data_IF_698704473042
#
_entry.id   IF_698704473042
#
_cell.length_a   1.000
_cell.length_b   1.000
_cell.length_c   1.000
_cell.angle_alpha   90.00
_cell.angle_beta   90.00
_cell.angle_gamma   90.00
#
_symmetry.space_group_name_H-M   'P 1'
#
loop_
_entity.id
_entity.type
_entity.pdbx_description
1 polymer ?
#
# COMPACT_ATOMS: atom_id res chain seq x y z
N UNK A 1 19.44 -4.48 2.61
CA UNK A 1 20.09 -4.81 3.83
C UNK A 1 20.62 -5.80 4.69
N UNK A 2 21.17 -6.53 4.90
CA UNK A 2 21.29 -7.10 6.19
C UNK A 2 20.89 -6.92 7.80
N UNK A 3 20.14 -7.75 8.20
CA UNK A 3 19.47 -7.02 9.26
C UNK A 3 19.01 -8.74 10.41
N UNK A 4 19.86 -8.38 11.15
CA UNK A 4 20.16 -9.86 11.82
C UNK A 4 20.69 -11.15 11.22
N UNK A 5 21.40 -10.55 9.90
CA UNK A 5 22.68 -11.61 8.92
C UNK A 5 21.37 -11.80 7.87
N UNK A 6 20.71 -11.11 7.94
CA UNK A 6 19.58 -11.57 6.51
C UNK A 6 19.15 -10.21 5.70
N UNK A 7 19.59 -10.68 4.52
CA UNK A 7 19.52 -9.57 3.67
C UNK A 7 17.88 -8.98 3.10
N UNK A 8 17.60 -8.23 3.44
CA UNK A 8 16.11 -7.95 3.17
C UNK A 8 16.04 -6.52 2.21
N UNK A 9 14.98 -6.60 1.39
CA UNK A 9 14.88 -5.92 0.34
C UNK A 9 13.58 -4.74 0.60
N UNK A 10 14.24 -3.67 0.48
CA UNK A 10 13.02 -2.09 1.08
C UNK A 10 13.03 -1.41 -0.67
N UNK A 11 11.88 -0.94 -0.70
CA UNK A 11 11.36 -0.32 -1.64
C UNK A 11 11.42 1.20 -1.34
N UNK A 12 12.03 2.18 -2.36
CA UNK A 12 11.46 3.86 -2.05
C UNK A 12 9.88 3.55 -3.04
N UNK A 13 8.88 4.11 -2.27
CA UNK A 13 7.66 4.11 -2.50
C UNK A 13 7.19 5.76 -2.63
N UNK A 14 6.11 5.54 -3.81
CA UNK A 14 5.46 7.18 -3.74
C UNK A 14 5.31 7.82 -2.87
N UNK A 15 5.27 8.78 -2.22
CA UNK A 15 4.75 9.39 -0.61
C UNK A 15 4.27 11.14 -1.24
N UNK A 16 3.38 11.46 -0.40
CA UNK A 16 2.93 12.63 -0.03
C UNK A 16 2.94 13.05 1.24
N UNK A 17 2.62 14.52 1.14
CA UNK A 17 2.22 15.11 2.49
C UNK A 17 1.13 15.47 2.96
N UNK A 18 0.38 15.15 4.16
CA UNK A 18 -1.06 15.67 4.60
C UNK A 18 -0.99 16.61 5.00
N UNK A 19 -1.95 17.33 5.94
CA UNK A 19 -2.77 18.68 5.95
C UNK A 19 -1.87 18.12 7.54
N UNK A 20 -1.80 17.26 8.32
CA UNK A 20 -1.15 17.39 9.27
C UNK A 20 0.46 16.94 9.20
N UNK A 21 1.46 17.67 8.17
CA UNK A 21 2.42 17.18 7.68
C UNK A 21 2.93 15.83 7.84
N UNK A 22 2.48 14.77 8.08
CA UNK A 22 2.80 13.36 7.89
C UNK A 22 3.10 12.76 6.43
N UNK A 23 3.87 12.01 6.56
CA UNK A 23 4.67 11.55 5.14
C UNK A 23 3.76 10.23 4.73
N UNK A 24 3.08 10.16 3.74
CA UNK A 24 2.25 8.82 3.93
C UNK A 24 2.51 8.37 2.41
N UNK A 25 2.36 7.06 2.46
CA UNK A 25 1.96 6.23 1.06
C UNK A 25 1.39 6.85 -0.18
N UNK A 26 1.51 7.02 -1.15
CA UNK A 26 0.72 7.80 -2.52
C UNK A 26 0.59 6.55 -3.30
N UNK A 27 -0.64 5.94 -4.29
CA UNK A 27 -0.85 5.03 -5.02
C UNK A 27 0.33 4.87 -5.97
N UNK A 28 0.94 3.71 -5.99
CA UNK A 28 2.10 3.70 -7.14
C UNK A 28 1.70 3.88 -8.67
N UNK A 29 2.32 4.67 -9.46
CA UNK A 29 2.83 5.03 -10.48
C UNK A 29 3.78 4.55 -11.43
N UNK A 30 3.05 3.48 -12.09
CA UNK A 30 4.61 2.82 -12.68
C UNK A 30 5.10 3.16 -14.11
N UNK A 31 6.54 3.21 -13.87
CA UNK A 31 7.29 4.30 -14.85
C UNK A 31 7.53 5.53 -14.32
N UNK A 32 7.21 5.40 -13.11
CA UNK A 32 7.69 6.63 -12.20
C UNK A 32 9.18 6.27 -11.71
N UNK A 33 10.23 7.20 -11.89
CA UNK A 33 11.87 7.27 -11.35
C UNK A 33 11.82 7.26 -9.97
N UNK A 34 12.87 7.86 -9.00
CA UNK A 34 12.83 7.86 -7.50
C UNK A 34 11.64 8.74 -7.00
N UNK A 35 11.24 8.84 -6.19
CA UNK A 35 10.46 9.63 -6.16
C UNK A 35 10.40 9.80 -4.71
N UNK A 36 10.36 11.45 -3.97
CA UNK A 36 10.74 11.85 -2.62
C UNK A 36 9.51 13.13 -2.68
N UNK A 37 9.43 12.87 -0.87
CA UNK A 37 8.54 14.52 -0.39
C UNK A 37 9.53 15.23 0.07
N UNK A 38 9.51 16.60 -0.26
CA UNK A 38 10.06 17.86 0.27
C UNK A 38 9.56 18.43 1.51
N UNK A 39 9.69 18.99 2.63
CA UNK A 39 9.40 19.27 3.26
C UNK A 39 9.49 20.52 4.07
N UNK A 40 8.88 21.51 4.39
CA UNK A 40 9.75 22.80 5.41
C UNK A 40 8.88 23.15 6.59
N UNK A 41 9.21 23.15 7.55
CA UNK A 41 8.67 23.29 8.52
C UNK A 41 8.99 24.71 9.31
N UNK A 42 9.69 25.49 8.62
CA UNK A 42 9.82 26.75 8.77
C UNK A 42 10.81 26.84 10.06
N UNK A 43 11.73 26.41 10.21
CA UNK A 43 12.80 26.35 11.21
C UNK A 43 14.43 26.32 10.42
N UNK A 44 13.88 26.17 9.29
CA UNK A 44 15.42 26.37 8.73
C UNK A 44 16.21 24.85 8.19
N UNK A 45 17.17 25.54 7.52
CA UNK A 45 17.76 24.22 7.54
C UNK A 45 18.73 23.34 8.44
N UNK A 46 18.53 23.76 9.82
CA UNK A 46 18.89 23.39 10.85
C UNK A 46 18.22 22.23 11.28
N UNK A 47 16.64 22.10 10.97
CA UNK A 47 15.46 21.39 11.56
C UNK A 47 15.52 19.93 11.17
N UNK A 48 15.87 19.04 11.61
CA UNK A 48 15.52 18.00 11.01
C UNK A 48 13.86 17.15 10.49
N UNK A 49 13.19 18.34 10.14
CA UNK A 49 11.99 18.12 9.48
C UNK A 49 12.15 18.65 8.62
N UNK A 50 12.77 19.63 7.97
CA UNK A 50 13.15 20.34 6.95
C UNK A 50 14.38 19.20 5.96
N UNK A 51 13.86 19.03 4.42
CA UNK A 51 14.46 18.43 3.51
C UNK A 51 14.08 17.54 2.38
N UNK A 52 14.26 16.60 2.09
CA UNK A 52 13.84 15.76 1.41
C UNK A 52 13.89 14.24 1.94
N UNK A 53 12.64 13.49 1.95
CA UNK A 53 12.37 12.22 2.89
C UNK A 53 11.66 11.40 1.80
N UNK A 54 12.42 10.63 1.81
CA UNK A 54 12.23 9.14 1.31
C UNK A 54 11.63 8.21 1.89
N UNK A 55 10.11 7.55 1.90
CA UNK A 55 9.44 6.76 2.07
C UNK A 55 10.29 5.25 1.64
N UNK A 56 10.51 4.80 2.76
CA UNK A 56 10.81 2.91 2.29
C UNK A 56 9.63 2.02 2.83
N UNK A 57 9.22 1.17 2.15
CA UNK A 57 8.30 0.00 2.16
C UNK A 57 9.17 -1.23 2.39
N UNK A 58 9.17 -2.44 3.49
CA UNK A 58 9.86 -3.92 2.97
C UNK A 58 9.05 -4.48 1.94
N UNK A 59 9.18 -4.95 1.15
CA UNK A 59 8.79 -5.94 0.26
C UNK A 59 9.17 -5.58 -1.71
N UNK A 60 8.31 -6.14 -2.29
CA UNK A 60 8.69 -5.82 -4.02
C UNK A 60 7.20 -5.84 -4.27
N UNK A 61 7.05 -5.01 -4.91
CA UNK A 61 5.89 -4.65 -5.59
C UNK A 61 5.67 -5.70 -7.11
N UNK A 62 4.85 -6.52 -7.14
CA UNK A 62 4.06 -7.19 -7.70
C UNK A 62 3.11 -6.94 -8.73
N UNK A 63 2.74 -7.53 -9.86
CA UNK A 63 1.21 -7.39 -10.34
C UNK A 63 0.90 -8.15 -11.32
N UNK A 64 -0.42 -8.28 -11.82
CA UNK A 64 -1.14 -9.48 -12.09
C UNK A 64 -2.33 -8.76 -13.09
N UNK A 65 -2.54 -9.12 -14.02
CA UNK A 65 -3.29 -8.68 -15.10
C UNK A 65 -5.34 -9.86 -15.05
N UNK A 66 -6.09 -9.26 -15.83
CA UNK A 66 -7.08 -9.79 -15.98
C UNK A 66 -8.03 -8.69 -16.63
N UNK A 67 -8.97 -9.52 -17.49
CA UNK A 67 -9.66 -9.01 -18.38
C UNK A 67 -11.22 -9.65 -18.02
N UNK A 68 -12.22 -8.83 -17.74
CA UNK A 68 -13.86 -8.91 -17.97
C UNK A 68 -14.62 -8.31 -19.11
N UNK A 69 -14.56 -9.64 -19.91
CA UNK A 69 -15.71 -9.36 -21.49
C UNK A 69 -16.80 -8.89 -20.92
N UNK A 70 -17.64 -9.35 -20.08
CA UNK A 70 -19.04 -9.06 -19.77
C UNK A 70 -19.27 -8.44 -18.25
N UNK A 71 -19.56 -7.63 -17.98
CA UNK A 71 -20.26 -7.38 -16.86
C UNK A 71 -21.05 -7.85 -16.13
N UNK A 72 -21.04 -8.36 -15.16
CA UNK A 72 -21.29 -9.27 -13.88
C UNK A 72 -21.13 -8.63 -12.49
N UNK A 73 -22.47 -8.83 -11.88
CA UNK A 73 -22.77 -7.72 -11.01
C UNK A 73 -21.96 -9.06 -9.79
N UNK A 74 -21.44 -8.24 -8.45
CA UNK A 74 -21.18 -8.91 -7.31
C UNK A 74 -19.51 -10.21 -7.61
N UNK A 75 -18.90 -9.11 -9.17
CA UNK A 75 -17.89 -10.35 -9.55
C UNK A 75 -16.47 -10.61 -8.81
N UNK A 76 -15.78 -11.53 -8.83
CA UNK A 76 -14.83 -11.83 -7.96
C UNK A 76 -13.83 -12.27 -8.33
N UNK A 77 -12.45 -11.79 -8.00
CA UNK A 77 -11.46 -12.03 -8.96
C UNK A 77 -10.53 -12.33 -8.02
N UNK A 78 -9.99 -13.89 -8.24
CA UNK A 78 -9.00 -14.58 -7.13
C UNK A 78 -8.36 -14.94 -7.45
N UNK A 79 -6.74 -14.46 -7.11
CA UNK A 79 -5.19 -14.63 -7.56
C UNK A 79 -4.69 -15.15 -6.07
N UNK A 80 -3.57 -16.05 -6.11
CA UNK A 80 -3.07 -16.55 -5.10
C UNK A 80 -2.02 -16.06 -5.38
N UNK A 81 -0.98 -15.82 -3.94
CA UNK A 81 -0.30 -14.94 -3.64
C UNK A 81 -0.34 -14.43 -1.76
N UNK A 82 1.04 -15.13 -1.60
CA UNK A 82 1.45 -14.87 -0.27
C UNK A 82 2.01 -13.84 0.27
N UNK A 83 1.39 -13.51 1.85
CA UNK A 83 2.45 -12.23 2.54
C UNK A 83 2.44 -10.90 1.84
N UNK A 84 1.30 -10.61 1.31
CA UNK A 84 0.58 -9.41 0.73
C UNK A 84 -0.39 -8.97 1.85
N UNK A 85 -0.49 -7.73 2.60
CA UNK A 85 -0.94 -6.92 2.83
C UNK A 85 -2.68 -6.47 2.32
N UNK A 86 -3.46 -6.29 2.47
CA UNK A 86 -4.34 -5.74 1.99
C UNK A 86 -4.58 -4.63 1.86
N UNK A 87 -4.03 -3.94 2.56
CA UNK A 87 -3.70 -2.37 2.71
C UNK A 87 -3.23 -1.77 1.56
N UNK A 88 -1.70 -3.09 0.99
CA UNK A 88 -1.03 -2.85 -0.21
C UNK A 88 -1.45 -3.53 -1.51
N UNK A 89 -2.96 -3.10 -1.83
CA UNK A 89 -3.28 -3.90 -3.30
C UNK A 89 -3.81 -2.41 -4.00
N UNK A 90 -3.74 -2.43 -4.99
CA UNK A 90 -4.41 -1.42 -5.62
C UNK A 90 -4.78 -1.55 -7.32
N UNK A 91 -5.54 -1.56 -7.89
CA UNK A 91 -6.33 -1.34 -9.45
C UNK A 91 -6.55 -0.73 -10.22
N UNK A 92 -5.80 -1.02 -11.11
CA UNK A 92 -6.16 0.24 -11.94
C UNK A 92 -6.92 -0.45 -13.73
N UNK A 93 -7.72 0.03 -14.06
CA UNK A 93 -7.81 0.19 -15.58
C UNK A 93 -7.41 0.57 -16.64
N UNK A 94 -6.84 -0.64 -17.11
CA UNK A 94 -5.88 -0.23 -18.62
C UNK A 94 -6.68 0.52 -19.50
N UNK A 95 -6.52 1.73 -20.53
CA UNK A 95 -6.67 1.24 -21.98
C UNK A 95 -6.59 0.39 -23.10
N UNK A 96 -6.80 0.20 -24.17
CA UNK A 96 -6.66 -0.48 -25.78
C UNK A 96 -5.29 -0.76 -25.67
N UNK A 97 -4.00 0.34 -24.61
CA UNK A 97 -2.98 0.10 -25.53
C UNK A 97 -2.44 -0.38 -24.26
N UNK A 98 -2.91 -0.83 -23.16
CA UNK A 98 -1.91 -1.26 -22.31
C UNK A 98 -1.39 -0.03 -20.96
N UNK A 99 -1.77 1.00 -21.55
CA UNK A 99 -2.04 2.19 -20.45
C UNK A 99 -2.95 2.27 -19.40
N UNK A 100 -2.74 2.90 -18.17
CA UNK A 100 -3.16 3.12 -17.18
C UNK A 100 -4.10 4.32 -17.46
N UNK A 101 -5.48 4.02 -17.81
CA UNK A 101 -6.32 4.84 -17.68
C UNK A 101 -7.00 5.54 -16.74
N UNK A 102 -7.81 4.51 -15.60
CA UNK A 102 -8.30 5.00 -14.68
C UNK A 102 -7.97 4.19 -13.17
N UNK A 103 -8.24 4.63 -12.17
CA UNK A 103 -7.46 4.47 -10.89
C UNK A 103 -8.75 3.83 -10.11
N UNK A 104 -8.85 2.60 -9.91
CA UNK A 104 -10.20 2.08 -9.14
C UNK A 104 -10.22 2.28 -7.56
N UNK A 105 -11.00 2.93 -6.58
CA UNK A 105 -11.00 3.13 -5.36
C UNK A 105 -11.33 2.16 -4.11
N UNK A 106 -10.14 1.64 -3.23
CA UNK A 106 -10.41 0.45 -2.49
C UNK A 106 -10.94 1.35 -1.08
N UNK A 107 -12.13 0.09 -0.91
CA UNK A 107 -13.48 0.98 0.21
C UNK A 107 -13.17 -0.76 1.33
N UNK A 108 -13.58 -0.10 2.33
CA UNK A 108 -13.25 -1.43 3.46
C UNK A 108 -14.49 -2.12 3.19
N UNK A 109 -15.90 -2.06 2.54
CA UNK A 109 -16.67 -2.47 2.73
C UNK A 109 -17.48 -2.35 1.21
N UNK A 110 -18.08 -3.19 0.80
CA UNK A 110 -18.98 -2.92 -0.72
C UNK A 110 -20.77 -2.63 -0.27
N UNK A 111 -21.01 -3.00 1.28
CA UNK A 111 -22.00 -2.95 1.91
C UNK A 111 -22.51 -1.78 2.84
N UNK A 112 -23.40 -1.45 3.38
CA UNK A 112 -23.88 -0.75 4.32
C UNK A 112 -23.78 0.84 4.32
N UNK A 113 -22.94 1.46 4.98
CA UNK A 113 -23.01 3.12 5.45
C UNK A 113 -21.52 3.25 4.33
N UNK A 114 -20.80 2.85 3.54
CA UNK A 114 -19.80 2.55 2.37
C UNK A 114 -20.94 2.62 1.21
N UNK A 115 -21.23 1.87 1.17
CA UNK A 115 -22.34 1.89 -0.15
C UNK A 115 -23.31 3.13 -0.83
N UNK A 116 -23.47 3.24 0.79
CA UNK A 116 -24.89 4.47 0.70
C UNK A 116 -23.91 6.02 0.50
N UNK A 117 -22.62 6.08 1.04
CA UNK A 117 -22.26 7.35 0.89
C UNK A 117 -21.42 7.15 -0.32
N UNK A 118 -20.90 6.42 -0.97
CA UNK A 118 -20.54 6.47 -2.24
C UNK A 118 -21.38 6.42 -3.60
N UNK A 119 -23.13 6.00 -2.90
CA UNK A 119 -24.20 6.44 -3.98
C UNK A 119 -24.83 7.72 -4.20
N UNK A 120 -23.79 9.01 -2.79
CA UNK A 120 -24.28 10.31 -3.02
C UNK A 120 -23.29 10.76 -3.83
N UNK A 121 -21.57 10.58 -3.79
CA UNK A 121 -20.47 10.90 -4.87
C UNK A 121 -20.52 10.10 -5.63
N UNK A 122 -20.59 10.49 -6.92
CA UNK A 122 -21.34 10.10 -8.10
C UNK A 122 -19.86 10.22 -8.80
N UNK A 123 -18.98 10.94 -8.20
CA UNK A 123 -17.18 10.81 -8.79
C UNK A 123 -16.51 9.45 -8.51
N UNK A 124 -17.27 9.06 -7.24
CA UNK A 124 -16.33 7.56 -6.68
C UNK A 124 -17.38 6.07 -7.06
N UNK A 125 -17.34 5.98 -8.15
CA UNK A 125 -18.40 4.51 -8.13
C UNK A 125 -17.06 3.29 -8.58
N UNK A 126 -16.28 3.90 -9.23
CA UNK A 126 -15.36 2.83 -9.15
C UNK A 126 -14.11 2.65 -8.21
N UNK A 127 -15.34 1.40 -7.31
CA UNK A 127 -15.08 0.76 -5.87
C UNK A 127 -14.35 -0.27 -6.04
N UNK A 128 -13.72 -0.69 -5.34
CA UNK A 128 -13.51 -2.50 -5.00
C UNK A 128 -13.35 -3.06 -3.77
N UNK A 129 -13.41 -3.81 -3.05
CA UNK A 129 -13.03 -4.07 -1.91
C UNK A 129 -11.69 -5.15 -2.00
N UNK A 130 -10.77 -5.51 -0.98
CA UNK A 130 -9.96 -6.31 -0.73
C UNK A 130 -9.87 -7.75 0.17
N UNK A 131 -10.54 -8.57 -0.03
CA UNK A 131 -10.31 -9.40 1.06
C UNK A 131 -9.52 -11.03 1.05
N UNK A 132 -8.74 -10.69 2.00
CA UNK A 132 -7.41 -11.26 2.27
C UNK A 132 -8.35 -13.01 2.94
N UNK A 133 -7.39 -14.37 2.13
CA UNK A 133 -8.25 -15.57 2.68
C UNK A 133 -6.89 -16.41 3.11
N UNK A 134 -7.03 -17.55 3.89
CA UNK A 134 -6.04 -17.95 4.79
C UNK A 134 -5.10 -19.03 4.04
N UNK A 135 -5.56 -19.01 2.68
CA UNK A 135 -5.24 -19.78 1.75
C UNK A 135 -4.17 -19.25 0.93
N UNK A 136 -3.59 -18.00 1.21
CA UNK A 136 -2.70 -17.16 0.54
C UNK A 136 -3.40 -16.88 -0.97
N UNK A 137 -4.79 -16.42 -0.48
CA UNK A 137 -5.71 -15.75 -1.49
C UNK A 137 -6.46 -14.59 -1.25
N UNK A 138 -5.93 -13.91 -2.63
CA UNK A 138 -6.80 -12.29 -2.17
C UNK A 138 -8.32 -12.52 -3.03
N UNK A 139 -8.65 -12.07 -2.92
CA UNK A 139 -9.97 -11.73 -3.79
C UNK A 139 -10.03 -10.43 -3.98
N UNK A 140 -10.10 -9.82 -5.13
CA UNK A 140 -10.73 -8.28 -5.44
C UNK A 140 -12.50 -8.55 -5.58
N UNK A 141 -13.54 -7.92 -4.98
CA UNK A 141 -14.75 -8.13 -4.98
C UNK A 141 -15.02 -6.84 -5.20
N UNK A 142 -15.96 -6.64 -6.09
CA UNK A 142 -16.74 -5.29 -7.37
C UNK A 142 -18.12 -5.65 -6.72
N UNK A 143 -18.48 -4.29 -6.86
CA UNK A 143 -20.22 -4.17 -6.64
C UNK A 143 -21.18 -4.78 -7.11
N UNK A 144 -22.42 -4.14 -7.30
CA UNK A 144 -23.77 -4.68 -7.65
C UNK A 144 -24.24 -3.75 -8.95
N UNK A 145 -23.74 -3.01 -9.53
CA UNK A 145 -23.66 -1.86 -10.27
C UNK A 145 -24.63 -1.03 -9.79
N UNK A 146 -25.40 -1.05 -8.50
CA UNK A 146 -26.36 0.20 -8.63
C UNK A 146 -25.65 1.65 -7.86
N UNK A 147 -24.83 0.85 -6.55
CA UNK A 147 -24.09 2.18 -6.03
C UNK A 147 -22.66 1.94 -6.45
N UNK A 148 -21.75 1.10 -7.13
CA UNK A 148 -20.64 1.03 -7.73
C UNK A 148 -20.80 0.51 -9.40
N UNK A 149 -19.49 1.14 -10.37
CA UNK A 149 -19.51 0.43 -11.55
C UNK A 149 -19.26 -1.05 -11.40
N UNK A 150 -19.71 -1.62 -12.70
CA UNK A 150 -19.19 -3.14 -12.62
C UNK A 150 -18.22 -3.29 -13.45
N UNK A 151 -17.31 -3.98 -12.92
CA UNK A 151 -15.64 -4.09 -13.95
C UNK A 151 -15.91 -4.24 -15.25
N UNK A 152 -15.67 -3.75 -16.34
CA UNK A 152 -15.54 -4.30 -17.42
C UNK A 152 -14.46 -3.45 -18.61
N UNK A 153 -13.73 -4.93 -18.93
CA UNK A 153 -12.63 -3.90 -19.41
C UNK A 153 -11.01 -4.50 -18.81
N UNK A 154 -9.71 -4.37 -19.10
CA UNK A 154 -8.40 -4.55 -18.79
C UNK A 154 -8.24 -3.90 -17.78
N UNK A 155 -7.91 -4.80 -16.55
CA UNK A 155 -7.43 -4.86 -15.20
C UNK A 155 -5.90 -4.90 -14.93
N UNK A 156 -5.44 -3.79 -14.32
CA UNK A 156 -3.87 -4.47 -13.80
C UNK A 156 -3.76 -4.02 -12.06
N UNK A 157 -3.50 -5.19 -11.18
CA UNK A 157 -3.77 -5.14 -10.26
C UNK A 157 -1.83 -5.05 -9.34
N UNK A 158 -1.59 -4.07 -8.80
CA UNK A 158 -0.42 -3.93 -8.19
C UNK A 158 -0.38 -4.38 -7.15
N UNK A 159 0.39 -5.02 -6.25
CA UNK A 159 0.31 -5.21 -4.69
C UNK A 159 1.65 -5.81 -4.27
N UNK A 160 1.94 -5.49 -2.92
CA UNK A 160 3.31 -5.66 -2.37
C UNK A 160 3.39 -7.03 -1.57
N UNK A 161 4.28 -7.94 -2.06
CA UNK A 161 5.14 -9.05 -1.53
C UNK A 161 5.98 -8.93 -0.51
N UNK A 162 5.32 -8.89 0.87
CA UNK A 162 6.75 -9.22 1.84
C UNK A 162 7.50 -10.05 2.24
N UNK A 163 8.18 -10.12 3.12
CA UNK A 163 9.32 -11.48 3.41
C UNK A 163 8.87 -12.29 4.70
N UNK A 164 7.75 -11.70 5.65
CA UNK A 164 6.66 -12.41 6.46
C UNK A 164 7.55 -12.60 7.36
N UNK A 165 7.87 -12.00 7.82
CA UNK A 165 9.80 -11.92 8.94
C UNK A 165 9.11 -10.34 10.34
N UNK A 166 9.48 -10.89 10.96
CA UNK A 166 9.35 -10.27 12.28
C UNK A 166 11.08 -9.50 12.67
N UNK A 167 11.10 -8.03 12.74
CA UNK A 167 12.47 -7.60 13.05
C UNK A 167 12.37 -5.89 13.26
N UNK A 168 13.12 -5.45 13.89
CA UNK A 168 13.33 -4.44 14.04
C UNK A 168 14.51 -3.16 13.43
N UNK A 169 14.98 -2.06 13.18
CA UNK A 169 15.64 -1.84 12.47
C UNK A 169 15.56 -0.23 13.02
N UNK A 170 17.22 0.30 13.50
CA UNK A 170 17.13 0.97 14.22
C UNK A 170 18.05 2.26 13.67
N UNK A 171 17.93 3.60 13.91
CA UNK A 171 18.81 4.12 13.31
C UNK A 171 20.34 4.39 12.80
N UNK A 172 20.76 3.61 13.60
CA UNK A 172 22.17 2.95 13.57
C UNK A 172 22.42 2.08 12.57
N UNK A 173 21.52 1.38 12.03
CA UNK A 173 21.78 -0.01 11.56
C UNK A 173 22.05 0.86 10.05
N UNK A 174 21.33 1.87 9.86
CA UNK A 174 20.92 2.72 8.13
C UNK A 174 21.83 3.54 8.32
N UNK A 175 22.69 3.54 9.11
CA UNK A 175 24.35 4.56 8.83
C UNK A 175 25.06 4.64 7.59
N UNK A 176 25.69 5.51 6.75
CA UNK A 176 26.39 4.80 5.58
C UNK A 176 25.74 4.25 4.79
N UNK A 177 24.21 4.68 4.49
CA UNK A 177 24.22 4.03 3.11
C UNK A 177 23.77 5.37 2.31
N UNK A 178 24.16 4.65 1.18
CA UNK A 178 23.78 5.90 -0.23
C UNK A 178 22.89 5.29 -1.43
N UNK A 179 22.62 5.91 -1.91
CA UNK A 179 21.61 5.83 -3.05
C UNK A 179 22.45 6.56 -3.98
N UNK A 180 21.95 5.98 -5.06
CA UNK A 180 23.27 6.42 -6.73
C UNK A 180 21.88 6.57 -7.48
N UNK A 181 21.74 7.28 -7.98
CA UNK A 181 20.41 7.42 -9.09
C UNK A 181 20.95 7.97 -10.37
N UNK A 182 21.06 7.40 -11.22
CA UNK A 182 21.21 7.69 -12.96
C UNK A 182 19.92 9.14 -13.44
N UNK A 183 20.51 10.13 -13.98
CA UNK A 183 19.98 11.04 -14.39
C UNK A 183 20.03 11.58 -15.48
N UNK A 184 19.61 11.91 -16.02
CA UNK A 184 19.82 13.16 -17.73
C UNK A 184 20.38 14.40 -16.95
N UNK A 185 20.93 15.22 -17.57
CA UNK A 185 21.35 16.61 -16.86
C UNK A 185 20.78 17.41 -18.34
N UNK A 186 20.45 18.72 -17.93
CA UNK A 186 20.09 19.55 -19.31
C UNK A 186 20.77 19.95 -20.07
N UNK A 187 21.61 19.39 -20.55
CA UNK A 187 22.50 19.28 -21.65
C UNK A 187 22.35 17.96 -22.10
N UNK A 188 21.62 16.93 -21.71
CA UNK A 188 21.57 15.97 -22.47
C UNK A 188 22.44 14.32 -21.98
N UNK A 189 23.56 14.78 -21.12
CA UNK A 189 24.10 14.11 -20.66
C UNK A 189 23.89 13.31 -19.16
N UNK A 190 24.21 12.15 -19.28
CA UNK A 190 24.21 10.73 -18.49
C UNK A 190 24.80 11.67 -16.85
N UNK A 191 24.35 11.57 -15.53
CA UNK A 191 24.78 11.70 -14.79
C UNK A 191 24.32 10.94 -13.39
N UNK A 192 25.39 11.05 -12.30
CA UNK A 192 25.19 10.19 -10.98
C UNK A 192 24.88 10.79 -10.26
N UNK A 193 23.84 11.47 -9.70
CA UNK A 193 23.35 11.62 -8.27
C UNK A 193 23.46 10.75 -7.02
N UNK A 194 24.76 11.02 -6.03
CA UNK A 194 24.66 10.40 -5.07
C UNK A 194 24.05 10.78 -3.67
N UNK A 195 23.14 10.12 -2.39
CA UNK A 195 22.61 10.54 -1.93
C UNK A 195 22.83 10.22 -0.65
N UNK A 196 23.29 10.62 0.52
CA UNK A 196 23.39 9.80 1.88
C UNK A 196 22.29 9.77 2.47
N UNK A 197 21.81 8.71 2.93
CA UNK A 197 20.29 8.38 3.87
C UNK A 197 20.68 7.72 5.28
N UNK A 198 19.33 8.39 5.83
CA UNK A 198 19.30 8.17 7.10
C UNK A 198 18.33 7.86 7.50
N UNK A 199 18.04 6.69 8.44
CA UNK A 199 16.62 6.57 8.75
C UNK A 199 16.10 7.46 10.11
N UNK A 200 15.11 8.26 9.88
CA UNK A 200 14.68 9.21 10.53
C UNK A 200 14.08 8.61 12.09
N UNK A 201 13.04 7.13 12.25
CA UNK A 201 12.79 6.66 13.05
C UNK A 201 12.84 5.46 12.96
N UNK A 202 13.23 4.80 14.19
CA UNK A 202 13.14 3.16 13.97
C UNK A 202 11.91 2.21 13.56
N UNK A 203 12.82 1.73 12.66
CA UNK A 203 11.13 0.77 12.47
C UNK A 203 11.15 -0.53 13.06
N UNK A 204 10.10 -0.86 13.31
CA UNK A 204 9.17 -2.12 14.54
C UNK A 204 7.99 -2.61 14.48
N UNK A 205 7.27 -1.83 13.40
CA UNK A 205 6.10 -2.79 13.14
C UNK A 205 6.14 -3.81 12.18
N UNK A 206 7.20 -4.59 11.83
CA UNK A 206 6.91 -5.39 10.99
C UNK A 206 6.63 -7.11 12.09
N UNK A 207 5.38 -7.53 10.80
CA UNK A 207 4.91 -9.00 11.68
C UNK A 207 4.97 -9.85 11.07
N UNK A 208 5.41 -11.04 11.68
CA UNK A 208 5.01 -12.28 10.41
C UNK A 208 3.53 -12.37 10.42
N UNK A 209 3.13 -13.21 9.11
CA UNK A 209 1.83 -13.27 8.93
C UNK A 209 0.87 -13.84 10.22
N UNK A 210 -0.29 -14.09 10.28
CA UNK A 210 -1.00 -14.85 11.33
C UNK A 210 -1.08 -15.97 11.23
N UNK A 211 -0.88 -17.02 12.16
CA UNK A 211 -1.32 -18.36 11.82
C UNK A 211 -2.58 -18.70 11.95
N UNK A 212 -3.55 -19.43 11.44
CA UNK A 212 -5.04 -20.36 11.09
C UNK A 212 -5.22 -19.85 12.63
N UNK A 213 -4.62 -20.62 13.67
CA UNK A 213 -5.00 -20.33 15.32
C UNK A 213 -4.98 -19.36 15.90
N UNK A 214 -4.26 -18.34 15.46
CA UNK A 214 -4.05 -17.14 15.76
C UNK A 214 -5.58 -16.42 15.77
N UNK A 215 -5.51 -16.22 14.20
CA UNK A 215 -6.96 -15.75 13.66
C UNK A 215 -8.11 -16.62 14.50
N UNK A 216 -8.18 -17.80 14.68
CA UNK A 216 -9.58 -18.72 14.92
C UNK A 216 -9.55 -17.75 16.50
N UNK A 217 -8.91 -18.02 17.25
CA UNK A 217 -8.95 -17.26 18.31
C UNK A 217 -9.49 -15.91 18.90
N UNK A 218 -8.81 -15.12 17.73
CA UNK A 218 -8.84 -13.25 17.71
C UNK A 218 -10.39 -13.36 17.34
N UNK A 219 -10.86 -14.08 16.17
CA UNK A 219 -11.88 -14.11 15.58
C UNK A 219 -13.37 -13.84 16.62
N UNK A 220 -13.09 -14.70 17.83
CA UNK A 220 -13.63 -14.64 18.14
C UNK A 220 -14.18 -13.52 19.47
N UNK A 221 -13.13 -13.14 19.71
CA UNK A 221 -13.06 -11.64 20.66
C UNK A 221 -13.37 -10.60 19.47
N UNK A 222 -12.84 -10.68 18.62
CA UNK A 222 -13.45 -9.48 17.84
C UNK A 222 -14.58 -9.24 17.26
N UNK A 223 -15.92 -10.82 17.34
CA UNK A 223 -17.27 -10.60 17.34
C UNK A 223 -17.73 -10.44 18.09
N UNK A 224 -17.40 -10.56 18.86
CA UNK A 224 -18.01 -10.13 20.58
C UNK A 224 -17.37 -8.57 20.81
N UNK A 225 -16.33 -7.85 20.33
CA UNK A 225 -16.54 -6.46 20.41
C UNK A 225 -17.09 -5.79 19.40
N UNK A 226 -17.89 -6.40 18.35
CA UNK A 226 -18.42 -5.76 17.34
C UNK A 226 -18.36 -4.30 16.85
N UNK A 227 -16.66 -4.16 17.13
CA UNK A 227 -15.88 -2.99 16.96
C UNK A 227 -16.52 -1.92 17.91
N UNK A 228 -16.92 -2.07 19.13
CA UNK A 228 -16.66 -0.92 20.32
C UNK A 228 -15.83 -1.38 21.18
N UNK A 229 -15.39 -0.50 21.70
CA UNK A 229 -14.42 -0.50 22.64
C UNK A 229 -15.03 -0.05 23.59
N UNK A 230 -15.61 -0.73 24.67
CA UNK A 230 -16.18 -0.40 25.58
C UNK A 230 -15.55 -0.65 27.06
N UNK A 231 -14.62 -1.42 27.24
CA UNK A 231 -14.63 -2.87 28.10
C UNK A 231 -13.13 -2.16 27.95
N UNK A 232 -12.00 -2.67 29.03
CA UNK A 232 -10.68 -2.60 29.32
C UNK A 232 -10.05 -3.96 28.35
N UNK A 233 -11.42 -5.30 27.89
CA UNK A 233 -11.13 -6.28 27.24
C UNK A 233 -10.77 -5.85 26.29
N UNK A 234 -11.71 -4.85 25.38
CA UNK A 234 -11.89 -4.20 23.92
C UNK A 234 -11.03 -4.04 23.49
N UNK A 235 -10.22 -3.22 24.42
CA UNK A 235 -8.48 -2.27 24.18
C UNK A 235 -7.48 -3.33 23.99
N UNK A 236 -7.63 -4.99 24.56
CA UNK A 236 -6.51 -5.86 24.17
C UNK A 236 -6.38 -6.61 23.01
N UNK A 237 -7.73 -5.96 21.88
CA UNK A 237 -8.06 -7.00 21.47
C UNK A 237 -7.74 -6.35 19.75
N UNK A 238 -7.39 -4.95 19.88
CA UNK A 238 -7.94 -4.36 18.50
C UNK A 238 -6.09 -3.63 18.39
#
# INVERSE_FOLDING_TARGET
KDIGGTSRVFEVVPSSINDSDSIYESAPVPGTGLTYTFRNDGAGDSSNNTGYFFLFKQGTMENTEFTVDTAITNFVRSFTTSNVNDTDVWLYKLDQFGQIFEQWTKVPSLSGNNAIYNSLSKDERNIFNVVSKADDTIDLVFGDGNFSNLPLGTFRTYYRVSDNAKYAIQPSDMQGISLSVPYIDANGSQQTLTMGISLKQSVYNSAASESNDSIKEKAGQVYYSQNRMITAEDYQVV
#
